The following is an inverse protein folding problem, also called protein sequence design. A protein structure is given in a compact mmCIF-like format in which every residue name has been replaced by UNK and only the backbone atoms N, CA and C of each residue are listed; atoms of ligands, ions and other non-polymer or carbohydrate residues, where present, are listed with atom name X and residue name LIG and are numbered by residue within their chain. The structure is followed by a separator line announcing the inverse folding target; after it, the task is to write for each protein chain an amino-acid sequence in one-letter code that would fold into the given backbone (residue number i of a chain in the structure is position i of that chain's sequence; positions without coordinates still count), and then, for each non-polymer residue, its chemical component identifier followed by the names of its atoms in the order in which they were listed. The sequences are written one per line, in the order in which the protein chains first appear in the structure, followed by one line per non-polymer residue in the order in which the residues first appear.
data_IF_744577570629
#
_entry.id   IF_744577570629
#
_cell.length_a   1.000
_cell.length_b   1.000
_cell.length_c   1.000
_cell.angle_alpha   90.00
_cell.angle_beta   90.00
_cell.angle_gamma   90.00
#
_symmetry.space_group_name_H-M   'P 1'
#
loop_
_entity.id
_entity.type
_entity.pdbx_description
1 polymer ?
#
# COMPACT_ATOMS: atom_id res chain seq x y z
N UNK A 1 5.89 3.55 18.35
CA UNK A 1 5.05 2.80 18.29
C UNK A 1 4.33 2.43 16.93
N UNK A 2 3.57 1.33 16.99
CA UNK A 2 3.42 0.79 16.02
C UNK A 2 2.05 1.31 15.23
N UNK A 3 1.81 1.85 13.91
CA UNK A 3 0.59 2.10 13.32
C UNK A 3 0.02 1.01 12.01
N UNK A 4 -1.20 1.01 12.48
CA UNK A 4 -1.36 -0.41 11.36
C UNK A 4 -2.70 0.44 10.76
N UNK A 5 -3.21 0.19 9.05
CA UNK A 5 -4.37 0.97 8.76
C UNK A 5 -5.01 -0.63 8.36
N UNK A 6 -6.07 -0.62 8.05
CA UNK A 6 -6.71 -1.60 7.31
C UNK A 6 -7.08 -0.98 5.78
N UNK A 7 -6.84 -2.54 5.13
CA UNK A 7 -6.63 -2.12 3.46
C UNK A 7 -7.27 -0.98 2.78
N UNK A 8 -8.81 -1.11 3.49
CA UNK A 8 -10.20 0.43 2.78
C UNK A 8 -9.11 1.54 3.47
N UNK A 9 -8.90 2.11 4.89
CA UNK A 9 -8.16 3.01 4.79
C UNK A 9 -6.82 3.42 4.07
N UNK A 10 -5.92 2.07 3.92
CA UNK A 10 -4.74 2.45 3.07
C UNK A 10 -4.97 2.75 1.87
N UNK A 11 -6.00 2.36 1.34
CA UNK A 11 -6.22 2.49 0.06
C UNK A 11 -6.58 3.96 -0.35
N UNK A 12 -7.45 4.47 0.57
CA UNK A 12 -7.79 5.77 0.43
C UNK A 12 -6.65 6.87 0.67
N UNK A 13 -5.84 5.97 1.66
CA UNK A 13 -4.44 7.52 2.06
C UNK A 13 -3.98 7.54 0.90
N UNK A 14 -3.96 6.39 0.09
CA UNK A 14 -2.62 6.21 -1.44
C UNK A 14 -3.85 6.46 -2.51
N UNK A 15 -4.94 6.95 -2.98
CA UNK A 15 -5.68 6.98 -3.81
C UNK A 15 -5.92 5.83 -4.75
N UNK A 16 -6.04 4.89 -4.28
CA UNK A 16 -6.22 3.89 -5.43
C UNK A 16 -7.30 2.79 -4.90
N UNK A 17 -7.77 2.24 -5.18
CA UNK A 17 -8.76 1.34 -4.56
C UNK A 17 -8.28 -0.32 -4.13
N UNK A 18 -9.37 -0.05 -3.12
CA UNK A 18 -9.07 -1.49 -2.33
C UNK A 18 -8.54 -2.92 -2.69
N UNK A 19 -9.53 -2.60 -4.44
CA UNK A 19 -8.73 -3.75 -5.27
C UNK A 19 -7.24 -3.70 -5.61
N UNK A 20 -7.06 -2.61 -6.18
CA UNK A 20 -5.53 -2.63 -6.34
C UNK A 20 -4.47 -2.98 -5.29
N UNK A 21 -4.95 -2.83 -4.46
CA UNK A 21 -3.88 -3.13 -2.88
C UNK A 21 -3.79 -4.94 -3.19
N UNK A 22 -5.31 -5.45 -3.02
CA UNK A 22 -4.91 -6.72 -3.43
C UNK A 22 -4.58 -7.39 -4.59
N UNK A 23 -4.81 -7.06 -5.95
CA UNK A 23 -3.82 -6.98 -7.19
C UNK A 23 -2.30 -6.92 -6.94
N UNK A 24 -1.64 -6.04 -6.03
CA UNK A 24 -0.94 -5.68 -6.11
C UNK A 24 0.04 -6.72 -4.70
N UNK A 25 -1.03 -7.22 -4.10
CA UNK A 25 -0.44 -8.09 -3.41
C UNK A 25 -0.17 -9.77 -4.00
N UNK A 26 -1.09 -9.75 -5.03
CA UNK A 26 -1.23 -11.36 -5.61
C UNK A 26 0.56 -10.89 -6.77
N UNK A 27 0.32 -9.92 -7.18
CA UNK A 27 1.70 -9.91 -8.19
C UNK A 27 3.10 -9.85 -7.18
N UNK A 28 2.67 -9.29 -5.86
CA UNK A 28 4.08 -9.06 -5.17
C UNK A 28 4.96 -8.09 -5.01
N UNK A 29 3.92 -6.96 -5.98
CA UNK A 29 4.37 -5.56 -5.38
C UNK A 29 4.05 -4.85 -4.23
N UNK A 30 3.29 -5.33 -3.32
CA UNK A 30 3.15 -5.07 -1.58
C UNK A 30 2.34 -5.73 -1.61
N UNK A 31 2.79 -6.50 -0.21
CA UNK A 31 2.08 -7.37 0.37
C UNK A 31 1.53 -7.24 1.90
N UNK A 32 0.46 -6.94 2.86
CA UNK A 32 0.01 -6.44 3.77
C UNK A 32 1.42 -6.75 4.64
N UNK A 33 1.11 -5.96 5.86
CA UNK A 33 2.31 -6.26 6.87
C UNK A 33 1.95 -7.87 7.68
N UNK A 34 0.57 -7.90 7.79
CA UNK A 34 -0.15 -9.30 8.33
C UNK A 34 -1.25 -9.26 7.86
N UNK A 35 -2.29 -10.23 8.24
CA UNK A 35 -3.23 -10.36 7.93
C UNK A 35 -4.56 -10.96 9.19
N UNK A 36 -5.28 -10.54 9.67
CA UNK A 36 -5.64 -11.35 10.93
C UNK A 36 -6.51 -12.89 10.50
N UNK A 37 -7.38 -13.19 11.51
CA UNK A 37 -7.36 -14.51 11.77
C UNK A 37 -8.99 -14.32 10.84
N UNK A 38 -9.55 -13.34 10.75
CA UNK A 38 -10.89 -13.25 9.94
C UNK A 38 -10.77 -12.70 8.87
N UNK A 39 -9.44 -12.88 7.87
CA UNK A 39 -8.91 -12.37 6.42
C UNK A 39 -8.40 -10.77 6.30
N UNK A 40 -9.05 -10.46 7.12
CA UNK A 40 -8.12 -8.90 6.53
C UNK A 40 -7.25 -7.96 6.86
N UNK A 41 -6.52 -7.38 6.10
CA UNK A 41 -5.62 -7.22 5.78
C UNK A 41 -4.93 -5.84 6.57
N UNK A 42 -3.93 -5.50 6.82
CA UNK A 42 -3.35 -4.67 7.79
C UNK A 42 -1.85 -3.78 7.00
N UNK A 43 -1.88 -2.88 6.98
CA UNK A 43 -0.72 -2.28 6.26
C UNK A 43 -0.02 -1.86 7.47
N UNK A 44 1.33 -1.36 7.50
CA UNK A 44 2.02 -0.57 8.78
C UNK A 44 2.06 0.70 8.00
N UNK A 45 2.44 1.51 9.21
CA UNK A 45 2.72 3.15 8.41
C UNK A 45 4.38 3.27 7.83
N UNK A 46 5.25 2.10 8.32
CA UNK A 46 5.94 2.18 7.21
C UNK A 46 6.04 1.87 6.15
N UNK A 47 5.08 1.43 5.54
CA UNK A 47 4.44 0.33 4.06
C UNK A 47 4.49 1.63 3.78
N UNK A 48 3.16 2.35 4.65
CA UNK A 48 2.54 3.81 3.73
C UNK A 48 3.76 4.54 3.30
N UNK A 49 5.18 4.73 3.91
CA UNK A 49 5.94 6.08 3.64
C UNK A 49 7.36 5.37 2.95
N UNK A 50 7.04 3.83 2.55
CA UNK A 50 7.52 3.21 1.34
C UNK A 50 6.81 3.48 0.48
N UNK A 51 5.59 3.69 0.23
CA UNK A 51 5.05 3.52 -0.71
C UNK A 51 5.26 5.33 -1.70
N UNK A 52 4.30 5.82 -0.11
CA UNK A 52 4.49 7.15 -0.51
C UNK A 52 5.67 7.78 -1.36
N UNK A 53 6.71 7.49 -0.86
CA UNK A 53 8.35 7.87 -0.98
C UNK A 53 8.56 7.92 -2.45
N UNK A 54 8.32 6.18 -2.74
CA UNK A 54 8.83 5.90 -3.95
C UNK A 54 7.67 6.20 -5.25
N UNK A 55 6.38 6.49 -5.29
CA UNK A 55 5.82 6.61 -6.46
C UNK A 55 6.04 7.77 -6.84
N UNK A 56 6.58 8.74 -5.90
CA UNK A 56 6.68 9.86 -6.84
C UNK A 56 8.06 9.94 -7.68
N UNK A 57 9.00 9.68 -7.22
CA UNK A 57 10.04 9.27 -7.84
C UNK A 57 9.95 8.66 -9.10
N UNK A 58 9.35 7.45 -9.20
CA UNK A 58 8.93 6.81 -10.77
C UNK A 58 8.08 7.49 -11.49
N UNK A 59 6.94 8.22 -10.74
CA UNK A 59 6.03 9.05 -11.91
C UNK A 59 7.09 10.00 -12.50
N UNK A 60 8.36 10.75 -12.00
CA UNK A 60 8.61 11.65 -12.15
C UNK A 60 9.56 11.24 -13.75
N UNK A 61 10.27 10.51 -13.52
CA UNK A 61 11.00 9.38 -14.53
C UNK A 61 9.87 9.29 -15.14
N UNK A 62 9.20 8.68 -15.34
CA UNK A 62 8.49 8.15 -16.14
C UNK A 62 8.35 9.40 -17.45
N UNK A 63 7.68 10.64 -16.36
CA UNK A 63 6.94 11.86 -17.09
C UNK A 63 8.21 11.67 -17.96
N UNK A 64 8.80 12.19 -17.15
CA UNK A 64 9.95 12.82 -17.41
C UNK A 64 10.71 12.65 -19.00
N UNK A 65 10.15 11.97 -18.01
CA UNK A 65 10.08 11.74 -18.34
C UNK A 65 10.03 11.44 -18.38
#
# INVERSE_FOLDING_TARGET
MSKYYFINKFSKILGVSAQTLRNWDKKGKLHPHHTSSNGYRYYSHEQLNQVMNVKPNLDRKELMK
#
